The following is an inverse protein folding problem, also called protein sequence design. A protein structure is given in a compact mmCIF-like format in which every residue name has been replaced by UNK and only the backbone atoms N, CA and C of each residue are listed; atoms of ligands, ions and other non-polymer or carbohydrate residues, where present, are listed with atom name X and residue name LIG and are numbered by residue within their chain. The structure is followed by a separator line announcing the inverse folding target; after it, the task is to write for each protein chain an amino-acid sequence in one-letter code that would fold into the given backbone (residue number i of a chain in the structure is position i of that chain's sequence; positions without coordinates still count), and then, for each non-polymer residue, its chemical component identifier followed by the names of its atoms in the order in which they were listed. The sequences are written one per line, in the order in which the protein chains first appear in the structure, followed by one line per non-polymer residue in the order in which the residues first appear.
data_IF_005432771251
#
_entry.id   IF_005432771251
#
_cell.length_a   1.000
_cell.length_b   1.000
_cell.length_c   1.000
_cell.angle_alpha   90.00
_cell.angle_beta   90.00
_cell.angle_gamma   90.00
#
_symmetry.space_group_name_H-M   'P 1'
#
loop_
_entity.id
_entity.type
_entity.pdbx_description
1 polymer ?
#
# COMPACT_ATOMS: atom_id res chain seq x y z
N UNK A 1 10.45 5.83 -13.57
CA UNK A 1 10.41 4.04 -12.89
C UNK A 1 9.68 2.95 -13.78
N UNK A 2 9.93 2.26 -13.59
CA UNK A 2 8.87 0.99 -14.23
C UNK A 2 7.83 1.27 -12.96
N UNK A 3 6.52 1.20 -13.52
CA UNK A 3 5.22 0.93 -12.76
C UNK A 3 5.42 -0.65 -12.15
N UNK A 4 6.03 -0.94 -11.02
CA UNK A 4 6.32 -2.98 -10.55
C UNK A 4 4.87 -2.77 -10.19
N UNK A 5 4.13 -3.87 -11.25
CA UNK A 5 3.22 -4.38 -10.53
C UNK A 5 3.29 -5.65 -9.88
N UNK A 6 2.41 -5.64 -8.15
CA UNK A 6 2.49 -6.40 -7.41
C UNK A 6 1.31 -7.06 -7.64
N UNK A 7 1.35 -8.48 -7.25
CA UNK A 7 -0.08 -9.50 -6.85
C UNK A 7 -0.02 -9.22 -5.74
N UNK A 8 -1.48 -9.75 -5.45
CA UNK A 8 -2.29 -9.60 -4.13
C UNK A 8 -1.27 -10.45 -2.57
N UNK A 9 -0.55 -11.53 -2.93
CA UNK A 9 0.17 -12.20 -2.72
C UNK A 9 1.36 -11.35 -2.17
N UNK A 10 2.08 -11.02 -2.76
CA UNK A 10 2.95 -10.14 -2.95
C UNK A 10 3.02 -8.67 -2.08
N UNK A 11 1.81 -8.44 -1.61
CA UNK A 11 1.05 -6.95 -0.70
C UNK A 11 0.95 -7.81 0.26
N UNK A 12 0.25 -8.97 0.09
CA UNK A 12 0.39 -9.45 2.06
C UNK A 12 1.29 -9.93 2.58
N UNK A 13 2.13 -10.47 1.93
CA UNK A 13 3.55 -10.81 2.19
C UNK A 13 4.35 -9.69 2.88
N UNK A 14 4.28 -8.43 2.65
CA UNK A 14 5.17 -6.92 2.84
C UNK A 14 4.28 -6.64 4.12
N UNK A 15 2.97 -7.12 4.25
CA UNK A 15 2.18 -6.23 5.66
C UNK A 15 2.08 -7.46 6.31
N UNK A 16 2.45 -8.78 6.06
CA UNK A 16 3.09 -9.88 6.91
C UNK A 16 4.17 -9.11 7.57
N UNK A 17 5.31 -8.97 7.20
CA UNK A 17 6.66 -8.50 7.34
C UNK A 17 6.58 -7.47 8.30
N UNK A 18 5.30 -6.39 7.77
CA UNK A 18 5.35 -4.89 8.66
C UNK A 18 4.83 -5.48 9.93
N UNK A 19 3.77 -5.91 10.04
CA UNK A 19 3.19 -6.77 11.22
C UNK A 19 4.44 -7.44 12.74
N UNK A 20 5.59 -7.84 11.85
CA UNK A 20 6.04 -8.63 12.10
C UNK A 20 6.14 -10.20 12.19
N UNK A 21 7.11 -10.94 11.58
CA UNK A 21 6.86 -12.16 11.91
C UNK A 21 6.71 -12.85 13.36
N UNK A 22 5.80 -13.79 13.72
CA UNK A 22 6.02 -14.77 14.78
C UNK A 22 5.82 -15.68 15.06
N UNK A 23 6.99 -15.93 15.61
CA UNK A 23 8.00 -17.62 15.63
C UNK A 23 9.37 -17.60 14.74
N UNK A 24 9.49 -18.66 14.93
CA UNK A 24 11.21 -19.20 14.29
C UNK A 24 10.96 -19.25 12.44
N UNK A 25 9.62 -19.26 12.27
CA UNK A 25 9.79 -19.39 10.96
C UNK A 25 8.83 -18.62 10.25
N UNK A 26 8.90 -18.24 8.79
CA UNK A 26 7.91 -17.18 7.93
C UNK A 26 6.57 -18.10 7.41
N UNK A 27 5.74 -17.65 7.20
CA UNK A 27 4.72 -18.03 6.46
C UNK A 27 4.73 -18.42 4.85
N UNK A 28 4.06 -19.70 4.72
CA UNK A 28 4.36 -19.78 3.31
C UNK A 28 4.17 -18.93 2.18
N UNK A 29 3.04 -17.52 2.54
CA UNK A 29 2.87 -16.79 1.64
C UNK A 29 4.08 -15.72 1.49
N UNK A 30 5.29 -15.41 2.92
CA UNK A 30 6.17 -14.79 2.98
C UNK A 30 7.39 -15.75 2.30
N UNK A 31 7.13 -17.15 2.66
CA UNK A 31 8.65 -17.63 1.80
C UNK A 31 8.31 -17.50 0.48
N UNK A 32 7.09 -17.59 -0.29
CA UNK A 32 7.33 -17.96 -1.67
C UNK A 32 7.59 -16.67 -2.57
N UNK A 33 7.23 -15.02 -1.91
CA UNK A 33 7.93 -13.74 -2.29
C UNK A 33 9.14 -13.32 -2.20
N UNK A 34 9.37 -14.01 -0.97
CA UNK A 34 10.41 -13.26 -0.37
C UNK A 34 12.25 -13.28 -1.61
N UNK A 35 12.07 -13.83 -2.39
CA UNK A 35 12.96 -14.29 -3.30
C UNK A 35 13.22 -12.74 -4.29
N UNK A 36 11.77 -12.59 -4.45
CA UNK A 36 11.40 -11.55 -5.60
C UNK A 36 11.06 -10.22 -4.90
N UNK A 37 10.78 -10.10 -3.84
CA UNK A 37 10.60 -8.96 -2.86
C UNK A 37 12.19 -8.44 -2.77
N UNK A 38 12.44 -9.28 -2.27
CA UNK A 38 14.04 -9.28 -2.01
C UNK A 38 14.88 -8.32 -2.95
N UNK A 39 14.90 -9.05 -4.55
CA UNK A 39 15.38 -8.54 -5.62
C UNK A 39 15.22 -7.67 -5.89
N UNK A 40 14.00 -7.02 -5.85
CA UNK A 40 13.01 -5.67 -5.82
C UNK A 40 13.57 -4.48 -4.46
N UNK A 41 14.17 -4.93 -3.66
CA UNK A 41 14.63 -4.26 -2.52
C UNK A 41 13.76 -4.13 -1.49
N UNK A 42 12.68 -4.41 -1.81
CA UNK A 42 11.28 -3.96 -1.02
C UNK A 42 11.54 -4.98 0.61
N UNK A 43 12.39 -5.89 0.84
CA UNK A 43 12.53 -6.49 2.00
C UNK A 43 14.48 -6.48 2.21
N UNK A 44 14.44 -6.52 3.28
CA UNK A 44 15.89 -7.54 3.86
C UNK A 44 16.00 -8.45 4.67
N UNK A 45 16.99 -9.05 3.87
CA UNK A 45 16.93 -10.59 4.94
C UNK A 45 18.43 -10.93 5.63
N UNK A 46 18.45 -11.03 7.01
CA UNK A 46 20.20 -10.68 7.93
C UNK A 46 20.35 -12.28 7.66
N UNK A 47 21.79 -12.10 8.14
CA UNK A 47 22.72 -13.67 8.19
C UNK A 47 21.68 -14.66 8.62
N UNK A 48 20.69 -14.62 10.02
CA UNK A 48 19.96 -15.25 10.87
C UNK A 48 18.88 -15.50 10.20
N UNK A 49 18.42 -14.96 9.02
CA UNK A 49 17.26 -15.30 8.32
C UNK A 49 16.10 -14.04 8.36
N UNK A 50 16.30 -13.53 9.95
CA UNK A 50 15.04 -12.31 9.99
C UNK A 50 15.10 -11.45 9.06
N UNK A 51 13.75 -11.46 8.27
CA UNK A 51 13.07 -10.62 7.24
C UNK A 51 12.44 -9.39 7.94
N UNK A 52 12.77 -7.76 7.49
CA UNK A 52 12.63 -6.76 7.26
C UNK A 52 12.19 -5.76 6.55
N UNK A 53 11.51 -5.37 6.48
CA UNK A 53 11.05 -4.26 5.20
C UNK A 53 12.16 -3.02 5.31
N UNK A 54 12.31 -2.52 4.09
CA UNK A 54 13.15 -1.42 3.91
C UNK A 54 12.42 0.09 3.44
N UNK A 55 12.88 1.16 3.57
CA UNK A 55 12.21 2.09 3.03
C UNK A 55 11.20 1.93 1.85
N UNK A 56 11.92 1.48 0.70
CA UNK A 56 11.14 1.02 -0.36
C UNK A 56 10.14 0.34 -0.31
N UNK A 57 10.18 -0.78 0.68
CA UNK A 57 8.74 -1.91 1.14
C UNK A 57 7.39 -1.08 1.97
N UNK A 58 8.04 0.34 2.60
CA UNK A 58 7.30 1.00 3.69
C UNK A 58 6.14 1.67 2.62
N UNK A 59 7.23 2.11 1.63
CA UNK A 59 6.73 3.24 0.58
C UNK A 59 5.57 2.36 -0.78
N UNK A 60 5.94 0.77 -0.78
CA UNK A 60 5.07 0.58 -1.63
C UNK A 60 4.17 -0.11 -0.77
N UNK A 61 3.88 -0.49 0.80
CA UNK A 61 2.60 -0.54 1.18
C UNK A 61 1.73 0.80 1.31
N UNK A 62 2.56 2.24 1.59
CA UNK A 62 1.80 3.63 1.87
C UNK A 62 1.09 3.33 0.54
N UNK A 63 1.50 3.23 -1.00
CA UNK A 63 1.16 3.70 -1.73
C UNK A 63 -0.06 2.92 -2.29
N UNK A 64 -0.01 1.47 -1.68
CA UNK A 64 -1.33 0.78 -1.86
C UNK A 64 -2.27 0.67 -0.99
N UNK A 65 -2.30 1.67 0.45
CA UNK A 65 -3.20 1.87 1.34
C UNK A 65 -3.93 3.28 0.43
N UNK A 66 -3.12 4.17 -0.10
CA UNK A 66 -3.84 5.30 -0.56
C UNK A 66 -4.48 5.19 -1.84
N UNK A 67 -4.06 4.10 -2.84
CA UNK A 67 -5.17 3.80 -3.65
C UNK A 67 -6.18 2.73 -3.11
N UNK A 68 -6.07 1.99 -2.10
CA UNK A 68 -7.21 1.51 -1.66
C UNK A 68 -8.32 1.86 -1.15
N UNK A 69 -7.60 3.15 -0.20
CA UNK A 69 -8.43 4.59 0.33
C UNK A 69 -9.16 5.27 -0.93
N UNK A 70 -8.64 5.63 -2.09
CA UNK A 70 -9.16 6.53 -3.04
C UNK A 70 -10.32 5.13 -3.88
N UNK A 71 -10.12 3.93 -4.31
CA UNK A 71 -11.28 3.59 -4.59
C UNK A 71 -12.01 3.35 -3.34
N UNK A 72 -11.79 2.85 -2.32
CA UNK A 72 -13.30 2.99 -1.02
C UNK A 72 -14.08 4.18 -0.68
N UNK A 73 -13.26 5.76 -1.39
CA UNK A 73 -13.66 6.79 -1.35
C UNK A 73 -14.70 7.21 -2.73
N UNK A 74 -14.34 6.63 -3.79
CA UNK A 74 -15.36 6.13 -5.17
C UNK A 74 -16.28 5.66 -4.60
N UNK A 75 -16.54 4.72 -4.07
CA UNK A 75 -17.38 3.77 -3.98
C UNK A 75 -18.24 4.13 -3.00
N UNK A 76 -18.14 4.76 -1.56
CA UNK A 76 -18.86 5.48 -0.77
C UNK A 76 -18.14 6.24 -0.25
N UNK A 77 -18.37 7.49 -0.33
CA UNK A 77 -18.47 8.97 0.02
C UNK A 77 -18.20 8.11 1.97
N UNK A 78 -17.48 9.24 2.40
CA UNK A 78 -17.04 8.78 3.91
C UNK A 78 -16.59 7.81 4.21
N UNK A 79 -15.77 6.80 3.38
CA UNK A 79 -15.19 5.38 4.21
C UNK A 79 -13.89 6.10 4.86
N UNK A 80 -13.91 4.66 5.96
CA UNK A 80 -12.42 5.19 6.71
C UNK A 80 -11.34 5.12 6.28
N UNK A 81 -10.34 6.33 6.39
CA UNK A 81 -9.11 6.16 6.23
C UNK A 81 -8.18 6.28 6.76
N UNK A 82 -6.63 5.72 6.50
CA UNK A 82 -6.05 5.75 7.71
C UNK A 82 -5.50 7.61 7.86
N UNK A 83 -5.18 7.81 8.97
CA UNK A 83 -4.67 9.37 9.06
C UNK A 83 -3.45 9.89 8.34
N UNK A 84 -2.71 9.08 7.94
CA UNK A 84 -1.22 9.09 7.26
C UNK A 84 -1.69 9.48 5.81
N UNK A 85 -2.68 8.44 5.37
CA UNK A 85 -2.96 8.29 4.11
C UNK A 85 -3.86 9.27 3.28
N UNK A 86 -4.89 9.63 4.72
CA UNK A 86 -5.68 11.02 4.54
C UNK A 86 -4.92 12.48 4.37
N UNK A 87 -3.98 12.66 5.28
CA UNK A 87 -2.53 13.45 5.18
C UNK A 87 -2.25 13.61 3.99
N UNK A 88 -1.87 12.47 3.64
CA UNK A 88 -0.95 12.97 2.16
C UNK A 88 -2.08 13.29 0.85
N UNK A 89 -3.02 12.41 1.14
CA UNK A 89 -4.00 12.42 -0.13
C UNK A 89 -4.35 14.08 -0.09
N UNK A 90 -4.85 14.46 0.92
CA UNK A 90 -5.52 15.78 0.96
C UNK A 90 -4.59 17.53 0.62
N UNK A 91 -2.98 16.86 1.20
CA UNK A 91 -2.13 17.43 0.90
C UNK A 91 -1.76 17.78 -0.20
N UNK A 92 -2.04 16.66 -1.70
CA UNK A 92 -2.17 16.44 -2.69
C UNK A 92 -3.34 17.00 -3.72
N UNK A 93 -4.51 17.59 -2.88
CA UNK A 93 -5.97 17.42 -3.01
C UNK A 93 -6.51 16.47 -3.96
N UNK A 94 -6.45 15.02 -3.90
CA UNK A 94 -6.75 13.72 -3.96
C UNK A 94 -8.73 13.39 -3.22
N UNK A 95 -8.37 14.32 -2.07
CA UNK A 95 -9.56 14.10 -0.90
C UNK A 95 -10.52 15.62 -0.84
N UNK A 96 -11.17 15.78 -0.21
CA UNK A 96 -11.81 16.69 0.31
C UNK A 96 -12.47 16.31 1.59
N UNK A 97 -12.75 17.21 3.04
CA UNK A 97 -13.14 16.89 4.31
C UNK A 97 -14.59 17.54 3.80
N UNK A 98 -15.41 17.04 4.68
CA UNK A 98 -17.06 16.62 4.71
C UNK A 98 -17.37 17.11 5.83
N UNK A 99 -18.40 17.76 5.75
CA UNK A 99 -19.16 18.83 6.79
C UNK A 99 -19.42 17.63 8.10
N UNK A 100 -20.19 16.65 7.58
CA UNK A 100 -20.65 15.24 8.62
C UNK A 100 -19.12 14.86 9.07
N UNK A 101 -18.01 14.65 8.75
CA UNK A 101 -16.59 14.20 9.03
C UNK A 101 -16.36 12.65 8.01
N UNK A 102 -15.33 12.85 7.67
CA UNK A 102 -14.38 11.68 6.91
C UNK A 102 -14.38 12.94 5.41
N UNK A 103 -14.03 12.28 4.70
CA UNK A 103 -13.85 12.45 3.20
C UNK A 103 -14.37 11.85 1.96
N UNK A 104 -14.45 13.08 1.04
CA UNK A 104 -14.89 12.91 -0.02
C UNK A 104 -14.00 13.07 -1.01
N UNK A 105 -13.93 12.02 -2.36
CA UNK A 105 -12.78 12.41 -3.41
C UNK A 105 -13.07 13.10 -3.87
N UNK A 106 -12.35 13.56 -4.50
CA UNK A 106 -11.91 14.86 -5.47
C UNK A 106 -12.22 14.60 -6.37
N UNK A 107 -12.59 15.37 -7.35
CA UNK A 107 -12.38 15.14 -9.25
C UNK A 107 -10.95 15.11 -9.90
N UNK A 108 -9.98 15.42 -9.27
CA UNK A 108 -8.31 15.08 -9.25
C UNK A 108 -7.96 13.64 -8.83
N UNK A 109 -8.76 13.34 -7.48
CA UNK A 109 -8.51 12.09 -7.05
C UNK A 109 -9.45 11.26 -7.86
N UNK A 110 -10.27 11.34 -8.60
CA UNK A 110 -11.22 10.59 -9.45
C UNK A 110 -10.08 10.34 -10.71
N UNK A 111 -9.30 11.23 -11.36
CA UNK A 111 -9.34 11.11 -12.09
C UNK A 111 -7.73 10.29 -12.18
N UNK A 112 -7.34 11.17 -11.50
CA UNK A 112 -5.57 10.31 -10.48
C UNK A 112 -6.03 8.66 -10.33
N UNK A 113 -7.44 8.44 -10.13
CA UNK A 113 -7.26 6.53 -9.74
C UNK A 113 -7.61 6.06 -11.27
N UNK A 114 -8.64 6.74 -11.89
CA UNK A 114 -8.95 6.44 -13.21
C UNK A 114 -7.49 5.84 -14.02
N UNK A 115 -6.70 7.06 -13.92
CA UNK A 115 -5.03 6.79 -14.64
C UNK A 115 -4.12 5.27 -13.98
N UNK A 116 -4.72 5.28 -12.77
CA UNK A 116 -3.98 4.08 -11.95
C UNK A 116 -4.43 2.82 -12.32
N UNK A 117 -5.58 2.74 -12.42
CA UNK A 117 -6.82 1.88 -12.87
C UNK A 117 -6.05 1.52 -14.33
N UNK A 118 -5.84 2.50 -15.03
CA UNK A 118 -5.90 2.10 -16.77
C UNK A 118 -4.41 1.36 -16.99
N UNK A 119 -3.27 1.47 -15.92
CA UNK A 119 -2.22 1.33 -15.75
C UNK A 119 -2.02 0.28 -15.49
N UNK A 120 -3.14 -0.45 -14.91
CA UNK A 120 -3.34 -1.74 -14.31
C UNK A 120 -3.11 -2.27 -13.10
N UNK A 121 -3.51 -1.05 -11.89
CA UNK A 121 -3.46 -1.70 -10.37
C UNK A 121 -4.62 -2.42 -9.67
#
# INVERSE_FOLDING_TARGET
MKNEKFTQDEYDALYEIKRGIKGDRVSACVGRNSKRLSGLKLISIARNGRITLTDKGEQAIFLRRCVLALRALAEQPGAPIDGDVALFLGKKSHILERPEGGFDISDKGRESLEDIISQGY
#
